data_IF_042978766234
#
_entry.id   IF_042978766234
#
_cell.length_a   1.000
_cell.length_b   1.000
_cell.length_c   1.000
_cell.angle_alpha   90.00
_cell.angle_beta   90.00
_cell.angle_gamma   90.00
#
_symmetry.space_group_name_H-M   'P 1'
#
loop_
_entity.id
_entity.type
_entity.pdbx_description
1 polymer ?
#
# COMPACT_ATOMS: atom_id res chain seq x y z
N UNK A 1 18.66 -2.84 -17.52
CA UNK A 1 20.01 -1.94 -18.15
C UNK A 1 21.17 -1.51 -17.57
N UNK A 2 20.22 -0.20 -16.99
CA UNK A 2 20.87 0.92 -16.26
C UNK A 2 22.34 -0.11 -15.12
N UNK A 3 21.87 -0.66 -14.25
CA UNK A 3 23.10 -1.28 -13.89
C UNK A 3 24.01 -2.32 -14.30
N UNK A 4 23.71 -2.78 -15.46
CA UNK A 4 24.64 -3.17 -16.16
C UNK A 4 25.97 -2.81 -17.11
N UNK A 5 25.03 -1.17 -17.59
CA UNK A 5 25.78 -0.36 -18.21
C UNK A 5 26.73 0.49 -17.62
N UNK A 6 26.40 0.55 -16.10
CA UNK A 6 27.16 1.16 -15.01
C UNK A 6 28.49 0.05 -14.54
N UNK A 7 28.07 -1.13 -14.41
CA UNK A 7 28.88 -1.98 -14.45
C UNK A 7 29.60 -1.92 -15.47
N UNK A 8 29.25 -2.11 -16.60
CA UNK A 8 30.61 -2.21 -17.72
C UNK A 8 30.97 -0.68 -17.88
N UNK A 9 30.77 0.82 -17.52
CA UNK A 9 31.73 1.94 -17.81
C UNK A 9 32.10 2.01 -16.37
N UNK A 10 32.14 1.23 -15.15
CA UNK A 10 32.38 2.15 -13.70
C UNK A 10 32.20 2.92 -13.45
N UNK A 11 30.65 3.69 -13.96
CA UNK A 11 30.05 4.47 -13.06
C UNK A 11 29.12 4.23 -12.43
N UNK A 12 28.00 4.73 -11.59
CA UNK A 12 27.21 4.55 -10.19
C UNK A 12 26.28 4.83 -11.17
N UNK A 13 25.07 3.86 -10.76
CA UNK A 13 24.04 3.89 -11.55
C UNK A 13 22.79 4.70 -10.61
N UNK A 14 21.98 5.28 -10.60
CA UNK A 14 21.09 5.94 -10.35
C UNK A 14 19.84 5.83 -11.06
N UNK A 15 19.18 5.30 -10.35
CA UNK A 15 17.71 4.80 -10.42
C UNK A 15 16.63 5.52 -10.12
N UNK A 16 15.78 6.00 -10.87
CA UNK A 16 15.13 7.64 -10.34
C UNK A 16 13.55 7.23 -10.59
N UNK A 17 12.51 8.06 -10.37
CA UNK A 17 11.30 7.91 -11.31
C UNK A 17 11.05 9.90 -11.42
N UNK A 18 10.09 10.36 -12.20
CA UNK A 18 9.52 11.66 -12.31
C UNK A 18 9.48 12.27 -11.07
N UNK A 19 8.47 10.93 -10.56
CA UNK A 19 8.18 11.43 -8.97
C UNK A 19 8.82 11.24 -7.88
N UNK A 20 10.03 10.55 -8.19
CA UNK A 20 11.35 10.85 -6.97
C UNK A 20 11.45 12.14 -7.35
N UNK A 21 12.17 12.29 -8.58
CA UNK A 21 12.90 13.71 -8.66
C UNK A 21 12.22 14.95 -7.95
N UNK A 22 10.85 14.90 -8.46
CA UNK A 22 9.86 16.23 -7.80
C UNK A 22 9.60 16.25 -6.77
N UNK A 23 9.51 15.21 -6.05
CA UNK A 23 9.01 14.64 -4.47
C UNK A 23 7.94 14.85 -4.35
N UNK A 24 7.20 13.97 -5.43
CA UNK A 24 5.26 13.81 -5.50
C UNK A 24 5.12 13.15 -5.31
N UNK A 25 3.62 12.80 -4.48
CA UNK A 25 2.99 12.11 -3.79
C UNK A 25 3.15 10.49 -4.62
N UNK A 26 3.82 9.17 -3.97
CA UNK A 26 4.38 8.64 -4.64
C UNK A 26 3.13 7.28 -3.88
N UNK A 27 2.33 6.56 -5.14
CA UNK A 27 1.00 6.22 -4.62
C UNK A 27 1.65 4.81 -3.77
N UNK A 28 1.83 3.87 -4.49
CA UNK A 28 2.86 2.87 -4.13
C UNK A 28 3.47 2.87 -2.70
N UNK A 29 4.39 3.85 -2.65
CA UNK A 29 5.25 4.19 -1.45
C UNK A 29 3.85 4.35 -0.40
N UNK A 30 2.95 4.91 -0.41
CA UNK A 30 2.11 5.64 0.64
C UNK A 30 1.05 4.21 0.92
N UNK A 31 0.52 3.50 -0.19
CA UNK A 31 0.31 2.79 0.04
C UNK A 31 0.60 1.42 0.51
N UNK A 32 1.79 1.49 0.59
CA UNK A 32 2.43 0.34 1.47
C UNK A 32 3.06 0.51 2.91
N UNK A 33 3.26 2.15 2.87
CA UNK A 33 3.88 2.60 4.45
C UNK A 33 2.04 2.34 5.46
N UNK A 34 1.55 2.56 4.75
CA UNK A 34 -0.40 2.56 5.55
C UNK A 34 -0.92 1.22 5.23
N UNK A 35 -0.60 0.11 4.74
CA UNK A 35 -0.77 -0.94 4.82
C UNK A 35 -2.40 -1.24 3.66
N UNK A 36 -1.85 -0.38 2.45
CA UNK A 36 -3.45 -0.13 1.94
C UNK A 36 -2.62 -0.94 0.45
N UNK A 37 -3.88 -1.57 -0.15
CA UNK A 37 -3.91 -2.24 -1.43
C UNK A 37 -4.33 -1.61 -2.65
N UNK A 38 -3.82 -1.78 -3.96
CA UNK A 38 -4.01 -0.85 -4.67
C UNK A 38 -5.19 -1.85 -5.39
N UNK A 39 -6.25 -1.44 -6.01
CA UNK A 39 -7.11 -2.32 -7.04
C UNK A 39 -7.20 -1.87 -8.15
N UNK A 40 -7.01 -0.59 -8.98
CA UNK A 40 -6.79 -0.35 -10.14
C UNK A 40 -5.47 0.22 -10.59
N UNK A 41 -4.33 -0.53 -11.24
CA UNK A 41 -2.92 -0.12 -11.56
C UNK A 41 -3.21 1.30 -12.64
N UNK A 42 -3.89 1.32 -12.94
CA UNK A 42 -4.20 2.42 -14.37
C UNK A 42 -4.74 3.80 -13.37
N UNK A 43 -5.66 3.69 -12.22
CA UNK A 43 -5.62 4.85 -11.24
C UNK A 43 -4.44 5.56 -11.28
N UNK A 44 -3.03 4.65 -10.55
CA UNK A 44 -2.00 5.36 -10.43
C UNK A 44 -1.42 6.13 -11.12
N UNK A 45 -1.23 6.14 -12.34
CA UNK A 45 -0.86 7.13 -13.70
C UNK A 45 -1.43 8.30 -13.69
N UNK A 46 -2.79 8.04 -13.39
CA UNK A 46 -3.75 9.04 -13.79
C UNK A 46 -3.39 9.88 -12.58
N UNK A 47 -3.59 9.47 -10.87
CA UNK A 47 -2.73 10.65 -9.96
C UNK A 47 -1.50 11.14 -10.19
N UNK A 48 -0.73 10.37 -10.63
CA UNK A 48 1.01 10.77 -10.99
C UNK A 48 0.86 12.17 -12.00
N UNK A 49 0.19 11.73 -13.38
CA UNK A 49 0.13 12.87 -14.45
C UNK A 49 -0.65 14.45 -13.60
N UNK A 50 -1.65 14.41 -12.99
CA UNK A 50 -2.51 15.68 -12.47
C UNK A 50 -1.08 16.03 -11.72
N UNK A 51 -0.59 15.62 -10.56
CA UNK A 51 0.25 16.08 -9.96
C UNK A 51 1.60 16.74 -10.22
N UNK A 52 2.00 15.98 -11.15
CA UNK A 52 3.19 16.46 -12.63
C UNK A 52 2.71 17.86 -12.92
N UNK A 53 1.86 18.06 -13.07
CA UNK A 53 0.86 19.24 -13.62
C UNK A 53 1.02 20.21 -12.96
N UNK A 54 1.13 19.72 -11.30
CA UNK A 54 0.60 20.86 -10.65
C UNK A 54 -0.52 20.31 -10.03
N UNK A 55 -1.62 19.94 -10.35
CA UNK A 55 -3.16 19.94 -10.00
C UNK A 55 -2.95 18.88 -8.47
N UNK A 56 -4.21 19.77 -7.59
CA UNK A 56 -4.59 18.63 -6.82
C UNK A 56 -5.00 17.56 -7.18
N UNK A 57 -5.08 16.81 -6.02
CA UNK A 57 -5.65 15.23 -6.21
C UNK A 57 -6.68 15.31 -4.88
N UNK A 58 -8.08 15.00 -5.39
CA UNK A 58 -9.08 14.99 -4.47
C UNK A 58 -9.10 13.07 -3.71
N UNK A 59 -9.76 13.41 -2.42
CA UNK A 59 -8.94 12.56 -1.50
C UNK A 59 -10.63 12.01 -1.03
N UNK A 60 -11.37 10.95 -1.25
CA UNK A 60 -12.52 10.37 -0.27
C UNK A 60 -11.96 9.39 0.63
N UNK A 61 -11.98 9.33 1.77
CA UNK A 61 -11.77 8.47 2.93
C UNK A 61 -13.11 7.89 3.71
N UNK A 62 -13.03 6.83 3.77
CA UNK A 62 -14.00 6.18 4.17
C UNK A 62 -14.36 6.58 5.68
N UNK A 63 -15.04 6.49 6.52
CA UNK A 63 -15.22 6.94 7.88
C UNK A 63 -14.75 6.10 8.73
N UNK A 64 -13.71 4.90 8.39
CA UNK A 64 -13.01 4.43 9.46
C UNK A 64 -11.62 4.99 9.13
N UNK A 65 -11.02 5.59 8.42
CA UNK A 65 -9.83 6.40 8.17
C UNK A 65 -10.20 7.59 8.60
N UNK A 66 -11.68 8.54 8.56
CA UNK A 66 -11.24 9.87 8.81
C UNK A 66 -10.97 10.49 10.67
N UNK A 67 -10.84 9.23 11.13
CA UNK A 67 -10.60 9.65 12.54
C UNK A 67 -8.77 9.46 12.44
N UNK A 68 -8.36 8.96 11.71
CA UNK A 68 -6.82 8.37 11.57
C UNK A 68 -5.88 9.62 10.46
N UNK A 69 -6.60 10.00 9.91
CA UNK A 69 -5.78 10.96 8.87
C UNK A 69 -6.70 12.08 8.58
N UNK A 70 -6.21 13.70 9.68
CA UNK A 70 -6.40 14.80 9.71
C UNK A 70 -6.00 15.52 8.42
N UNK A 71 -6.61 16.46 7.59
CA UNK A 71 -6.04 17.31 6.20
C UNK A 71 -4.88 17.57 6.40
N UNK A 72 -4.12 17.91 7.39
CA UNK A 72 -2.81 18.26 7.66
C UNK A 72 -1.50 17.18 7.59
N UNK A 73 -1.86 16.05 7.78
CA UNK A 73 -1.59 14.45 7.77
C UNK A 73 -1.41 13.86 5.89
N UNK A 74 -1.95 14.73 5.13
CA UNK A 74 -2.20 14.74 4.03
C UNK A 74 -0.77 14.87 3.04
N UNK A 75 0.20 13.99 2.51
CA UNK A 75 0.41 14.64 1.48
C UNK A 75 0.31 15.66 0.77
N UNK A 76 1.37 16.24 0.17
CA UNK A 76 1.03 17.65 -0.30
C UNK A 76 0.65 17.41 -2.04
N UNK A 77 0.15 17.90 -2.28
CA UNK A 77 -0.75 18.00 -3.63
C UNK A 77 -2.28 17.08 -3.15
N UNK A 78 -2.49 16.92 -1.81
CA UNK A 78 -3.63 16.11 -2.16
C UNK A 78 -4.54 17.00 -1.29
N UNK A 79 -6.22 16.77 -1.19
CA UNK A 79 -6.87 17.56 -0.49
C UNK A 79 -7.96 16.48 -0.51
N UNK A 80 -8.92 16.59 0.51
CA UNK A 80 -9.99 16.43 0.65
C UNK A 80 -11.25 16.03 -0.13
N UNK A 81 -11.70 15.30 -0.33
CA UNK A 81 -12.79 15.37 -1.11
C UNK A 81 -14.05 16.07 -0.14
N UNK A 82 -14.54 17.57 -0.67
CA UNK A 82 -15.98 17.47 0.28
C UNK A 82 -17.09 17.46 -0.65
N UNK A 83 -17.80 16.40 -0.18
CA UNK A 83 -18.87 15.87 -1.27
C UNK A 83 -20.06 16.77 -0.98
N UNK A 84 -19.71 17.58 -2.26
CA UNK A 84 -20.85 18.84 -2.45
C UNK A 84 -22.51 18.67 -2.81
N UNK A 85 -22.75 18.89 -3.11
CA UNK A 85 -24.11 18.90 -3.96
C UNK A 85 -24.20 19.27 -5.43
N UNK A 86 -22.84 19.13 -5.91
CA UNK A 86 -22.53 19.42 -7.59
C UNK A 86 -22.18 17.44 -7.43
N UNK A 87 -23.22 17.11 -8.00
CA UNK A 87 -23.29 15.41 -8.35
C UNK A 87 -22.17 14.87 -10.13
N UNK A 88 -21.38 16.35 -10.09
CA UNK A 88 -21.02 15.92 -11.53
C UNK A 88 -19.09 15.20 -11.15
N UNK A 89 -18.81 15.71 -10.15
CA UNK A 89 -17.30 15.48 -9.47
C UNK A 89 -17.39 14.33 -8.38
N UNK A 90 -16.34 13.26 -9.02
CA UNK A 90 -16.08 11.93 -8.33
C UNK A 90 -14.56 12.45 -7.59
N UNK A 91 -14.58 11.83 -6.70
CA UNK A 91 -13.50 11.99 -5.98
C UNK A 91 -11.96 11.42 -7.05
N UNK A 92 -10.28 11.75 -6.89
CA UNK A 92 -9.58 10.99 -7.91
C UNK A 92 -9.39 9.88 -7.35
N UNK A 93 -8.97 9.96 -5.92
CA UNK A 93 -8.02 8.53 -4.97
C UNK A 93 -9.86 8.29 -3.88
N UNK A 94 -9.59 7.25 -3.99
CA UNK A 94 -10.73 6.85 -3.01
C UNK A 94 -10.44 5.83 -1.90
N UNK A 95 -10.08 5.98 -0.64
CA UNK A 95 -9.48 5.15 0.32
C UNK A 95 -10.26 4.41 1.16
N UNK A 96 -10.61 3.03 1.06
CA UNK A 96 -11.35 2.08 2.24
C UNK A 96 -11.53 1.19 2.80
N UNK A 97 -12.15 0.74 3.60
CA UNK A 97 -11.74 -0.59 4.07
C UNK A 97 -12.51 -1.57 3.50
N UNK A 98 -13.53 -1.18 2.60
CA UNK A 98 -14.32 -2.18 2.33
C UNK A 98 -13.98 -2.37 1.00
N UNK A 99 -13.45 -3.91 0.15
CA UNK A 99 -12.96 -4.32 -0.95
C UNK A 99 -14.55 -4.54 -1.94
N UNK A 100 -15.41 -4.50 -1.41
CA UNK A 100 -16.72 -5.26 -1.96
C UNK A 100 -17.49 -3.95 -2.69
N UNK A 101 -17.48 -2.71 -2.11
CA UNK A 101 -18.32 -1.61 -2.52
C UNK A 101 -17.17 -1.00 -3.50
N UNK A 102 -16.01 -1.61 -3.38
CA UNK A 102 -15.38 -0.46 -4.74
C UNK A 102 -15.35 -1.73 -5.68
N UNK A 103 -15.50 -3.41 -5.49
CA UNK A 103 -15.53 -3.76 -6.91
C UNK A 103 -17.16 -3.85 -7.69
N UNK A 104 -17.93 -3.43 -7.13
CA UNK A 104 -19.05 -2.99 -7.36
C UNK A 104 -19.40 -1.82 -8.22
N UNK A 105 -18.65 -0.76 -7.71
CA UNK A 105 -17.86 0.44 -8.38
C UNK A 105 -17.38 0.51 -9.75
N UNK A 106 -16.44 -0.46 -9.78
CA UNK A 106 -14.96 -0.87 -10.41
C UNK A 106 -16.07 -1.30 -11.61
N UNK A 107 -17.21 -2.24 -11.63
CA UNK A 107 -17.75 -3.07 -12.20
C UNK A 107 -18.58 -1.92 -13.03
N UNK A 108 -19.18 -1.20 -12.22
CA UNK A 108 -20.29 -0.16 -13.18
C UNK A 108 -19.56 1.05 -13.64
N UNK A 109 -17.90 1.62 -12.96
CA UNK A 109 -17.55 2.20 -13.41
C UNK A 109 -16.49 1.92 -14.17
N UNK A 110 -16.16 1.53 -15.78
CA UNK A 110 -14.49 1.71 -16.15
C UNK A 110 -13.87 2.87 -16.57
N UNK A 111 -14.00 3.26 -15.61
CA UNK A 111 -13.57 4.84 -15.45
C UNK A 111 -12.04 4.62 -15.12
N UNK A 112 -11.09 4.88 -15.69
CA UNK A 112 -9.78 4.70 -15.43
C UNK A 112 -8.99 6.38 -14.55
N UNK A 113 -10.09 6.86 -14.08
CA UNK A 113 -9.59 8.27 -13.98
C UNK A 113 -9.57 8.31 -12.43
N UNK A 114 -10.63 7.14 -11.65
CA UNK A 114 -10.27 6.90 -10.22
C UNK A 114 -9.40 5.92 -9.66
N UNK A 115 -8.24 6.10 -8.34
CA UNK A 115 -7.49 5.54 -8.04
C UNK A 115 -8.28 4.93 -6.95
N UNK A 116 -8.59 3.04 -6.42
CA UNK A 116 -9.21 2.99 -5.56
C UNK A 116 -7.48 2.34 -4.45
N UNK A 117 -8.34 2.56 -3.59
CA UNK A 117 -6.88 1.59 -1.95
C UNK A 117 -7.85 1.18 -1.12
N UNK A 118 -7.72 0.16 -1.13
CA UNK A 118 -8.40 -0.23 0.27
C UNK A 118 -7.43 -1.10 1.65
N UNK A 119 -7.64 -1.20 2.91
CA UNK A 119 -7.26 -1.50 3.87
C UNK A 119 -7.17 -3.06 3.87
N UNK A 120 -5.40 -3.56 4.22
CA UNK A 120 -5.60 -5.29 4.16
C UNK A 120 -5.72 -5.65 5.38
N UNK A 121 -6.94 -6.42 5.08
CA UNK A 121 -7.88 -6.56 6.47
C UNK A 121 -7.52 -8.00 7.43
N UNK A 122 -6.06 -8.20 7.33
CA UNK A 122 -5.74 -9.41 7.76
C UNK A 122 -4.43 -9.01 8.95
N UNK A 123 -3.96 -9.82 9.64
CA UNK A 123 -3.01 -9.57 10.67
C UNK A 123 -2.67 -10.84 11.12
N UNK A 124 -1.59 -11.38 10.51
CA UNK A 124 -1.17 -12.71 11.20
C UNK A 124 -0.63 -13.00 12.70
N UNK A 125 -1.21 -13.28 13.61
CA UNK A 125 -0.81 -13.51 14.92
C UNK A 125 -0.22 -15.06 14.57
N UNK A 126 1.46 -15.05 15.03
CA UNK A 126 2.16 -16.22 15.45
C UNK A 126 2.71 -16.43 16.39
N UNK A 127 2.55 -17.52 16.87
CA UNK A 127 2.96 -17.73 18.64
C UNK A 127 3.94 -19.09 18.41
N UNK A 128 5.23 -19.01 18.60
CA UNK A 128 6.08 -20.38 18.09
C UNK A 128 7.11 -20.34 19.55
N UNK A 129 7.93 -21.85 19.05
CA UNK A 129 8.98 -22.09 20.13
C UNK A 129 10.19 -20.99 19.85
N UNK A 130 10.94 -20.50 20.52
CA UNK A 130 12.07 -20.34 20.12
C UNK A 130 13.02 -20.98 18.90
N UNK A 131 13.60 -20.57 18.27
CA UNK A 131 14.41 -21.16 17.11
C UNK A 131 13.95 -21.29 16.40
N UNK A 132 12.62 -21.18 15.90
CA UNK A 132 12.05 -21.66 14.49
C UNK A 132 12.64 -20.78 13.39
N UNK A 133 12.96 -21.45 12.43
CA UNK A 133 13.65 -21.32 11.04
C UNK A 133 12.30 -20.26 10.56
N UNK A 134 12.93 -19.90 9.32
CA UNK A 134 11.70 -19.13 8.32
C UNK A 134 11.66 -19.99 7.60
N UNK A 135 12.04 -21.48 7.21
CA UNK A 135 11.21 -22.36 6.27
C UNK A 135 10.20 -23.32 7.17
N UNK A 136 10.05 -23.08 8.46
CA UNK A 136 9.27 -24.28 9.64
C UNK A 136 8.25 -23.14 9.24
N UNK A 137 8.57 -21.95 9.83
CA UNK A 137 7.13 -20.62 9.77
C UNK A 137 6.43 -20.68 8.66
N UNK A 138 7.27 -20.41 7.63
CA UNK A 138 6.81 -20.35 5.87
C UNK A 138 5.67 -21.38 5.39
N UNK A 139 6.38 -22.61 6.05
CA UNK A 139 5.50 -24.02 5.75
C UNK A 139 4.62 -23.80 6.27
N UNK A 140 4.64 -23.60 7.45
CA UNK A 140 3.46 -24.01 8.54
C UNK A 140 2.03 -22.56 8.41
N UNK A 141 2.69 -21.53 7.54
CA UNK A 141 1.67 -20.31 7.24
C UNK A 141 1.03 -21.01 5.95
N UNK A 142 2.03 -20.90 5.09
CA UNK A 142 1.17 -21.35 3.96
C UNK A 142 0.35 -22.85 3.62
N UNK A 143 0.52 -23.71 4.79
CA UNK A 143 -0.58 -24.81 4.66
C UNK A 143 -1.44 -24.22 5.30
N UNK A 144 -1.62 -23.17 6.00
CA UNK A 144 -3.09 -23.39 6.80
C UNK A 144 -3.83 -21.95 6.56
N UNK A 145 -2.92 -20.70 5.70
CA UNK A 145 -3.37 -19.59 5.16
C UNK A 145 -3.01 -19.59 4.03
N UNK A 146 -4.86 -19.14 3.69
CA UNK A 146 -4.68 -18.95 1.52
C UNK A 146 -3.59 -18.08 1.23
N UNK A 147 -3.41 -18.19 -0.32
CA UNK A 147 -2.76 -17.11 -0.79
C UNK A 147 -3.68 -16.15 -0.85
N UNK A 148 -4.56 -15.79 -0.59
CA UNK A 148 -5.20 -14.26 -1.08
C UNK A 148 -5.34 -14.13 0.40
N UNK A 149 -5.35 -14.59 1.50
CA UNK A 149 -5.15 -14.31 3.00
C UNK A 149 -3.90 -13.73 3.30
N UNK A 150 -2.96 -14.53 2.56
CA UNK A 150 -1.15 -14.35 2.80
C UNK A 150 -1.01 -12.81 2.18
N UNK A 151 -1.19 -12.72 0.67
CA UNK A 151 -1.66 -11.07 0.16
C UNK A 151 -1.90 -10.35 0.98
N UNK A 152 -3.07 -10.15 1.31
CA UNK A 152 -3.99 -9.23 2.18
C UNK A 152 -3.65 -9.08 3.61
N UNK A 153 -2.38 -9.61 3.78
CA UNK A 153 -1.99 -9.57 5.20
C UNK A 153 -1.33 -8.08 5.34
N UNK A 154 -1.50 -7.06 6.72
CA UNK A 154 -1.08 -6.01 6.71
C UNK A 154 0.09 -6.51 7.66
N UNK A 155 0.21 -7.12 8.33
CA UNK A 155 1.87 -7.14 9.13
C UNK A 155 1.65 -8.71 10.10
N UNK A 156 2.31 -9.00 10.30
CA UNK A 156 2.66 -10.19 11.60
C UNK A 156 2.78 -9.65 13.02
N UNK A 157 1.57 -10.37 14.09
CA UNK A 157 1.68 -9.77 15.38
C UNK A 157 2.53 -10.80 16.09
N UNK A 158 3.06 -10.81 17.00
CA UNK A 158 3.16 -11.41 17.96
C UNK A 158 3.84 -11.02 19.50
N UNK A 159 4.30 -11.79 20.67
CA UNK A 159 4.03 -10.77 21.94
C UNK A 159 5.40 -10.37 21.88
N UNK A 160 5.51 -9.36 22.95
CA UNK A 160 7.32 -8.83 22.86
C UNK A 160 8.44 -9.52 23.20
N UNK A 161 7.99 -10.79 23.84
CA UNK A 161 9.28 -11.81 24.01
C UNK A 161 9.90 -12.57 22.64
N UNK A 162 9.06 -11.89 21.80
CA UNK A 162 9.47 -12.71 20.28
C UNK A 162 9.92 -11.28 19.42
N UNK A 163 9.84 -10.38 19.83
CA UNK A 163 10.38 -9.03 18.77
C UNK A 163 11.95 -9.43 18.34
N UNK A 164 12.70 -10.19 19.04
CA UNK A 164 14.35 -10.70 19.14
C UNK A 164 13.86 -11.96 18.04
N UNK A 165 13.10 -12.66 17.42
CA UNK A 165 13.11 -13.69 16.91
C UNK A 165 13.16 -14.37 15.86
N UNK A 166 14.59 -14.23 15.02
CA UNK A 166 15.25 -14.34 13.87
C UNK A 166 13.82 -14.99 12.95
N UNK A 167 13.09 -15.78 13.40
CA UNK A 167 12.85 -16.64 12.32
C UNK A 167 11.16 -15.78 11.89
N UNK A 168 11.08 -14.94 12.79
CA UNK A 168 9.62 -14.32 12.95
C UNK A 168 10.20 -13.04 11.47
N UNK A 169 11.42 -12.30 12.26
CA UNK A 169 11.70 -11.34 11.21
C UNK A 169 12.05 -11.46 10.20
N UNK A 170 12.82 -13.11 9.54
CA UNK A 170 12.79 -13.41 7.98
C UNK A 170 11.62 -13.97 7.83
N UNK A 171 10.45 -14.02 8.34
CA UNK A 171 8.90 -14.09 7.88
C UNK A 171 8.47 -12.96 7.39
N UNK A 172 8.45 -11.99 8.58
CA UNK A 172 7.60 -10.63 7.57
C UNK A 172 8.99 -9.92 6.86
N UNK A 173 10.08 -10.39 6.69
CA UNK A 173 10.56 -9.52 5.65
C UNK A 173 10.45 -10.28 4.34
N UNK A 174 10.39 -11.72 4.27
CA UNK A 174 9.92 -12.54 3.00
C UNK A 174 8.38 -11.93 2.40
N UNK A 175 7.65 -11.71 3.77
CA UNK A 175 6.32 -11.29 2.95
C UNK A 175 5.98 -9.90 2.94
N UNK A 176 7.39 -9.20 3.33
CA UNK A 176 7.94 -7.88 2.69
C UNK A 176 6.48 -6.92 4.02
N UNK A 177 5.97 -7.38 5.12
CA UNK A 177 5.21 -6.83 5.86
C UNK A 177 5.93 -6.31 7.42
N UNK A 178 5.42 -5.52 8.27
CA UNK A 178 5.83 -5.22 9.71
C UNK A 178 5.63 -6.50 10.36
N UNK A 179 6.63 -6.88 11.18
CA UNK A 179 6.54 -7.98 12.56
C UNK A 179 5.93 -6.53 13.92
N UNK A 180 4.75 -6.75 14.35
CA UNK A 180 4.83 -6.11 15.82
C UNK A 180 4.48 -6.93 16.74
N UNK A 181 4.83 -6.13 17.80
CA UNK A 181 5.04 -6.84 19.29
C UNK A 181 4.78 -6.28 20.31
#
# INVERSE_FOLDING_TARGET
>A
LACRLAEATGAEPVLTTATDVNHIFAVDVFAKKNGLRIENRDGIRYISDKLLRGQQVSVQLDEAFSFQISEAELPEGLVLYEGGTRSDLSPDLVISTMQNKIRKQNEVRKNTEVLYLTAKPYVLGIGCKKGKSLTELRNFVEHHVTEEQRRDCYAIASIDLKAEEVGLQELAQYYGIPLIT
#
